data_IF_730065768912
#
_entry.id   IF_730065768912
#
_cell.length_a   1.000
_cell.length_b   1.000
_cell.length_c   1.000
_cell.angle_alpha   90.00
_cell.angle_beta   90.00
_cell.angle_gamma   90.00
#
_symmetry.space_group_name_H-M   'P 1'
#
loop_
_entity.id
_entity.type
_entity.pdbx_description
1 polymer ?
#
# COMPACT_ATOMS: atom_id res chain seq x y z
N UNK A 1 14.64 -13.98 17.14
CA UNK A 1 15.99 -14.54 16.93
C UNK A 1 16.04 -15.15 15.61
N UNK A 2 16.50 -13.99 14.62
CA UNK A 2 16.60 -14.72 13.52
C UNK A 2 17.86 -16.02 13.03
N UNK A 3 17.83 -16.81 13.20
CA UNK A 3 18.96 -18.21 12.56
C UNK A 3 18.99 -17.90 10.85
N UNK A 4 20.20 -17.84 10.58
CA UNK A 4 20.54 -17.83 8.82
C UNK A 4 20.56 -19.41 8.26
N UNK A 5 19.84 -19.97 7.27
CA UNK A 5 19.87 -20.80 6.72
C UNK A 5 20.19 -20.96 5.70
N UNK A 6 20.81 -20.02 5.02
CA UNK A 6 21.57 -19.52 3.66
C UNK A 6 22.80 -18.99 3.93
N UNK A 7 23.97 -18.51 2.69
CA UNK A 7 24.42 -17.27 3.22
C UNK A 7 24.22 -16.21 3.08
N UNK A 8 24.12 -15.10 3.28
CA UNK A 8 23.53 -13.50 3.73
C UNK A 8 24.23 -12.63 4.20
N UNK A 9 23.65 -11.60 3.55
CA UNK A 9 24.45 -10.59 3.76
C UNK A 9 23.37 -9.72 4.58
N UNK A 10 24.12 -8.73 5.65
CA UNK A 10 23.28 -7.52 6.46
C UNK A 10 24.10 -6.51 5.93
N UNK A 11 22.44 -5.90 4.98
CA UNK A 11 22.42 -4.87 4.67
C UNK A 11 23.14 -3.36 5.51
N UNK A 12 22.82 -3.33 6.80
CA UNK A 12 23.41 -2.56 8.59
C UNK A 12 24.68 -2.53 8.18
N UNK A 13 25.33 -3.45 8.45
CA UNK A 13 26.55 -3.71 8.80
C UNK A 13 28.07 -4.09 7.53
N UNK A 14 27.10 -4.74 6.47
CA UNK A 14 28.09 -5.60 5.74
C UNK A 14 28.46 -7.22 6.20
N UNK A 15 28.10 -7.34 6.68
CA UNK A 15 28.68 -8.68 7.30
C UNK A 15 28.38 -9.86 7.08
N UNK A 16 29.07 -10.65 6.13
CA UNK A 16 28.09 -12.28 5.65
C UNK A 16 28.20 -13.38 6.59
N UNK A 17 26.91 -13.91 6.69
CA UNK A 17 26.24 -14.56 7.73
C UNK A 17 26.63 -15.86 7.14
N UNK A 18 27.06 -17.07 7.67
CA UNK A 18 26.73 -18.55 7.17
C UNK A 18 25.54 -19.15 7.77
N UNK A 19 25.33 -20.14 6.99
CA UNK A 19 23.95 -20.84 7.49
C UNK A 19 24.36 -21.72 8.59
N UNK A 20 23.70 -21.11 9.61
CA UNK A 20 23.95 -21.77 10.95
C UNK A 20 24.43 -20.72 12.08
N UNK A 21 24.57 -19.56 11.43
CA UNK A 21 24.77 -18.31 12.07
C UNK A 21 23.21 -17.39 12.92
N UNK A 22 24.08 -16.59 14.03
CA UNK A 22 22.45 -15.98 14.36
C UNK A 22 22.75 -14.50 13.92
N UNK A 23 21.74 -13.75 13.70
CA UNK A 23 21.77 -12.58 13.18
C UNK A 23 21.51 -11.84 15.20
N UNK A 24 22.55 -11.31 15.70
CA UNK A 24 22.94 -10.12 16.43
C UNK A 24 23.68 -9.07 16.41
N UNK A 25 23.04 -8.02 16.63
CA UNK A 25 21.82 -7.59 16.77
C UNK A 25 20.68 -8.26 15.82
N UNK A 26 19.48 -8.00 15.85
CA UNK A 26 18.28 -8.44 15.46
C UNK A 26 18.38 -7.69 13.94
N UNK A 27 17.54 -8.33 12.62
CA UNK A 27 17.99 -7.31 11.90
C UNK A 27 16.84 -6.72 11.87
N UNK A 28 16.52 -5.08 10.87
CA UNK A 28 15.54 -4.44 11.29
C UNK A 28 14.11 -5.26 10.23
N UNK A 29 13.11 -4.88 10.78
CA UNK A 29 11.88 -5.61 9.94
C UNK A 29 11.80 -5.48 8.49
N UNK A 30 12.48 -4.62 7.60
CA UNK A 30 12.75 -4.37 6.55
C UNK A 30 13.81 -5.22 5.74
N UNK A 31 14.89 -5.29 6.91
CA UNK A 31 15.66 -6.44 6.17
C UNK A 31 15.22 -7.75 6.42
N UNK A 32 14.49 -8.29 7.74
CA UNK A 32 14.19 -9.19 8.19
C UNK A 32 13.34 -9.68 7.03
N UNK A 33 12.55 -8.97 6.10
CA UNK A 33 11.45 -9.51 5.40
C UNK A 33 12.67 -9.91 3.94
N UNK A 34 13.04 -8.83 4.02
CA UNK A 34 14.06 -9.10 2.40
C UNK A 34 14.96 -10.35 2.57
N UNK A 35 15.63 -10.97 3.90
CA UNK A 35 16.05 -12.13 4.29
C UNK A 35 15.36 -13.34 4.09
N UNK A 36 13.91 -13.03 4.40
CA UNK A 36 13.14 -14.47 4.51
C UNK A 36 12.33 -14.34 3.14
N UNK A 37 11.86 -13.36 2.40
CA UNK A 37 11.80 -13.56 1.15
C UNK A 37 13.01 -13.96 0.09
N UNK A 38 14.30 -14.11 0.14
CA UNK A 38 15.62 -14.85 -0.39
C UNK A 38 15.73 -15.98 0.29
N UNK A 39 14.34 -16.56 1.37
CA UNK A 39 15.02 -17.90 1.76
C UNK A 39 16.68 -17.83 2.50
N UNK A 40 17.12 -16.77 3.10
CA UNK A 40 18.18 -16.48 4.03
C UNK A 40 18.08 -17.08 5.44
N UNK A 41 16.67 -16.63 6.12
CA UNK A 41 17.06 -16.71 6.90
C UNK A 41 15.60 -17.80 7.69
N UNK A 42 15.56 -18.56 8.51
CA UNK A 42 14.25 -19.32 9.12
C UNK A 42 13.07 -17.98 8.88
N UNK A 43 11.79 -18.37 8.46
CA UNK A 43 11.06 -17.42 9.14
C UNK A 43 10.49 -17.76 10.07
N UNK A 44 11.16 -16.70 10.87
CA UNK A 44 10.71 -16.48 12.65
C UNK A 44 9.39 -16.49 12.78
N UNK A 45 8.69 -17.18 13.53
CA UNK A 45 7.06 -17.64 13.31
C UNK A 45 7.19 -16.91 14.66
N UNK A 46 7.83 -15.76 15.05
CA UNK A 46 7.62 -14.30 16.22
C UNK A 46 6.14 -14.04 15.02
N UNK A 47 5.06 -14.43 14.93
CA UNK A 47 3.68 -13.88 15.71
C UNK A 47 3.91 -13.51 16.55
N UNK A 48 3.35 -12.48 16.49
CA UNK A 48 3.39 -11.71 18.58
C UNK A 48 2.42 -13.03 19.08
N UNK A 49 2.81 -12.82 20.40
CA UNK A 49 2.22 -13.81 21.41
C UNK A 49 0.77 -13.16 21.50
N UNK A 50 -0.12 -13.83 20.51
CA UNK A 50 -1.58 -13.75 20.70
C UNK A 50 -1.43 -14.85 22.21
N UNK A 51 -1.07 -14.38 23.27
CA UNK A 51 -1.42 -15.12 24.58
C UNK A 51 -2.67 -15.09 24.65
N UNK A 52 -2.82 -16.76 24.62
CA UNK A 52 -4.20 -17.35 24.74
C UNK A 52 -5.52 -16.24 25.34
N UNK A 53 -6.24 -15.11 24.59
CA UNK A 53 -7.41 -14.76 24.63
C UNK A 53 -8.22 -15.80 24.12
N UNK A 54 -9.13 -16.67 23.86
CA UNK A 54 -9.92 -17.16 23.05
C UNK A 54 -10.34 -15.86 22.39
N UNK A 55 -10.65 -16.13 20.97
CA UNK A 55 -11.43 -15.19 20.09
C UNK A 55 -12.49 -14.85 20.75
N UNK A 56 -13.63 -15.68 21.04
CA UNK A 56 -14.43 -14.88 22.35
C UNK A 56 -13.88 -13.68 23.00
N UNK A 57 -13.23 -13.87 23.85
CA UNK A 57 -12.44 -12.42 24.68
C UNK A 57 -12.50 -11.59 24.47
N UNK A 58 -11.73 -11.31 22.93
CA UNK A 58 -11.03 -10.40 21.93
C UNK A 58 -12.35 -9.60 21.24
N UNK A 59 -13.53 -10.55 20.55
CA UNK A 59 -14.56 -10.21 19.77
C UNK A 59 -15.88 -9.52 21.29
N UNK A 60 -15.61 -9.80 22.46
CA UNK A 60 -16.62 -9.28 23.56
C UNK A 60 -16.02 -8.00 24.02
N UNK A 61 -14.69 -7.77 24.24
CA UNK A 61 -14.22 -6.09 24.75
C UNK A 61 -14.24 -5.44 23.16
N UNK A 62 -14.17 -5.86 21.67
CA UNK A 62 -14.10 -5.20 20.64
C UNK A 62 -15.69 -4.80 19.99
N UNK A 63 -16.58 -5.56 20.96
CA UNK A 63 -17.75 -5.20 20.93
C UNK A 63 -18.21 -4.23 21.12
N UNK A 64 -17.69 -4.22 22.76
CA UNK A 64 -18.60 -3.21 23.90
C UNK A 64 -17.68 -1.80 23.67
N UNK A 65 -16.54 -1.82 22.81
CA UNK A 65 -15.71 -0.65 22.56
C UNK A 65 -16.79 0.11 21.21
N UNK A 66 -16.83 -1.01 20.70
CA UNK A 66 -17.46 -0.69 19.57
C UNK A 66 -19.04 0.27 19.83
N UNK A 67 -19.92 -1.14 20.79
CA UNK A 67 -21.19 0.19 21.15
C UNK A 67 -20.54 1.65 22.21
N UNK A 68 -20.08 1.81 22.37
CA UNK A 68 -19.93 2.89 23.05
C UNK A 68 -19.34 4.03 22.63
N UNK A 69 -18.56 3.50 21.37
CA UNK A 69 -18.50 4.94 19.68
C UNK A 69 -19.89 5.24 19.77
N UNK A 70 -20.76 4.25 18.98
CA UNK A 70 -21.94 3.85 18.48
C UNK A 70 -23.14 5.18 18.77
N UNK A 71 -22.98 4.58 20.34
CA UNK A 71 -24.42 5.49 21.05
C UNK A 71 -24.41 6.47 20.82
N UNK A 72 -23.49 7.38 20.33
CA UNK A 72 -23.67 8.87 20.30
C UNK A 72 -23.69 9.55 18.93
N UNK A 73 -23.89 8.62 17.59
CA UNK A 73 -23.94 9.23 16.29
C UNK A 73 -25.63 8.45 15.68
N UNK A 74 -25.95 9.04 15.15
CA UNK A 74 -27.34 9.26 14.47
C UNK A 74 -27.06 8.24 13.31
N UNK A 75 -27.83 7.16 13.22
CA UNK A 75 -27.86 6.53 12.04
C UNK A 75 -27.42 7.53 10.60
N UNK A 76 -28.57 8.62 11.00
CA UNK A 76 -28.18 9.77 10.07
C UNK A 76 -26.81 10.11 10.04
N UNK A 77 -26.48 10.96 10.98
CA UNK A 77 -24.53 11.35 11.14
C UNK A 77 -23.98 10.10 10.21
N UNK A 78 -24.16 8.46 10.55
CA UNK A 78 -23.26 7.05 10.03
C UNK A 78 -23.74 7.58 8.49
N UNK A 79 -25.10 7.41 7.92
CA UNK A 79 -24.50 7.68 6.53
C UNK A 79 -24.60 9.17 5.62
N UNK A 80 -24.32 10.17 6.45
CA UNK A 80 -23.80 11.27 6.02
C UNK A 80 -22.26 10.88 5.68
N UNK A 81 -21.29 10.26 6.72
CA UNK A 81 -20.16 10.09 7.07
C UNK A 81 -19.58 9.25 5.76
N UNK A 82 -20.67 8.32 5.56
CA UNK A 82 -20.28 7.19 4.81
C UNK A 82 -20.55 7.78 3.18
N UNK A 83 -21.41 8.65 3.31
CA UNK A 83 -21.41 9.32 1.51
C UNK A 83 -20.75 10.69 1.75
N UNK A 84 -19.90 11.17 2.78
CA UNK A 84 -19.15 12.19 2.40
C UNK A 84 -17.82 11.19 2.23
N UNK A 85 -17.33 10.29 3.04
CA UNK A 85 -16.03 9.32 2.39
C UNK A 85 -16.37 8.24 1.02
N UNK A 86 -17.57 8.14 0.57
CA UNK A 86 -17.44 7.94 -1.07
C UNK A 86 -17.45 8.70 -1.71
N UNK A 87 -17.94 10.12 -1.80
CA UNK A 87 -17.68 11.57 -2.72
C UNK A 87 -15.93 11.41 -2.61
N UNK A 88 -15.54 11.41 -1.20
CA UNK A 88 -13.76 11.77 -1.02
C UNK A 88 -13.35 10.53 -1.99
N UNK A 89 -13.59 9.06 -2.13
CA UNK A 89 -13.00 8.27 -2.83
C UNK A 89 -13.43 8.27 -4.61
N UNK A 90 -14.73 8.75 -5.04
CA UNK A 90 -15.43 9.28 -5.99
C UNK A 90 -15.02 10.41 -7.00
N UNK A 91 -14.40 11.53 -5.52
CA UNK A 91 -13.25 12.80 -6.08
C UNK A 91 -11.92 11.93 -5.21
N UNK A 92 -11.57 11.05 -5.53
CA UNK A 92 -10.42 10.61 -5.91
C UNK A 92 -9.88 10.78 -7.36
N UNK A 93 -9.38 12.21 -7.51
CA UNK A 93 -9.45 12.51 -8.57
C UNK A 93 -8.03 11.81 -9.04
N UNK A 94 -8.36 10.95 -10.23
CA UNK A 94 -7.39 10.58 -10.93
C UNK A 94 -6.18 11.57 -11.33
N UNK A 95 -4.68 10.83 -11.15
CA UNK A 95 -3.60 11.84 -10.84
C UNK A 95 -3.86 12.60 -12.33
N UNK A 96 -3.77 13.90 -12.43
CA UNK A 96 -4.16 14.60 -13.69
C UNK A 96 -3.15 14.58 -14.90
N UNK A 97 -3.80 14.65 -15.87
CA UNK A 97 -2.76 14.37 -17.12
C UNK A 97 -0.88 14.70 -17.26
N UNK A 98 -0.90 15.41 -15.96
CA UNK A 98 0.26 16.18 -15.89
C UNK A 98 1.06 14.87 -15.25
N UNK A 99 0.53 14.06 -14.65
CA UNK A 99 1.09 12.22 -13.96
C UNK A 99 1.33 10.95 -14.66
N UNK A 100 0.40 11.15 -15.43
CA UNK A 100 0.44 10.00 -16.44
C UNK A 100 0.94 10.23 -17.58
N UNK A 101 1.90 8.83 -18.63
CA UNK A 101 3.12 8.80 -19.15
C UNK A 101 2.40 9.67 -20.52
N UNK A 102 3.70 9.74 -21.55
CA UNK A 102 2.99 9.73 -22.76
C UNK A 102 2.16 8.93 -23.41
N UNK A 103 2.00 7.66 -23.05
CA UNK A 103 1.82 6.11 -23.75
C UNK A 103 0.41 6.56 -22.94
N UNK A 104 -0.11 6.66 -22.26
CA UNK A 104 -1.23 6.46 -20.85
C UNK A 104 -2.14 8.09 -21.74
N UNK A 105 -1.51 9.29 -22.04
CA UNK A 105 -1.88 9.93 -22.34
C UNK A 105 -2.58 9.96 -24.01
N UNK A 106 -2.27 9.25 -24.80
CA UNK A 106 -1.85 8.97 -26.06
C UNK A 106 -3.69 7.88 -25.78
N UNK A 107 -3.43 6.79 -25.16
CA UNK A 107 -4.26 6.02 -25.20
C UNK A 107 -5.80 6.59 -24.38
N UNK A 108 -5.59 7.33 -23.86
CA UNK A 108 -6.78 8.32 -23.10
C UNK A 108 -7.07 9.50 -24.13
N UNK A 109 -6.15 10.08 -24.93
CA UNK A 109 -6.96 11.15 -26.10
C UNK A 109 -8.03 10.09 -27.15
N UNK A 110 -6.93 8.81 -27.30
CA UNK A 110 -7.83 7.82 -28.11
C UNK A 110 -9.36 7.52 -28.10
N UNK A 111 -9.14 7.40 -26.52
CA UNK A 111 -10.65 6.29 -25.93
C UNK A 111 -11.27 7.90 -25.55
N UNK A 112 -10.51 8.82 -25.42
CA UNK A 112 -12.09 9.87 -25.68
C UNK A 112 -12.01 10.65 -27.38
N UNK A 113 -11.61 10.31 -28.14
CA UNK A 113 -11.56 10.52 -29.25
C UNK A 113 -11.17 11.75 -29.69
N UNK A 114 -9.79 12.05 -29.32
CA UNK A 114 -9.17 13.21 -29.63
C UNK A 114 -8.35 12.93 -30.71
N UNK A 115 -8.17 13.21 -31.88
CA UNK A 115 -7.29 12.95 -33.14
C UNK A 115 -5.92 13.84 -32.13
N UNK A 116 -4.25 12.93 -31.68
CA UNK A 116 -3.53 13.41 -31.66
C UNK A 116 -2.82 13.01 -32.73
N UNK A 117 -2.02 14.12 -33.68
CA UNK A 117 -1.24 13.70 -34.92
C UNK A 117 0.27 13.50 -34.26
N UNK A 118 0.67 12.34 -35.35
CA UNK A 118 1.73 11.71 -34.78
C UNK A 118 3.49 12.62 -34.48
N UNK A 119 3.12 13.72 -34.81
CA UNK A 119 4.23 14.78 -34.76
C UNK A 119 4.05 15.08 -32.79
N UNK A 120 2.97 14.94 -32.49
CA UNK A 120 2.70 15.29 -31.46
C UNK A 120 3.53 14.38 -30.20
N UNK A 121 4.57 14.31 -29.94
CA UNK A 121 5.52 13.45 -29.01
C UNK A 121 5.63 13.93 -27.75
N UNK A 122 5.76 15.10 -27.72
CA UNK A 122 5.67 15.93 -26.18
C UNK A 122 4.51 15.37 -25.24
N UNK A 123 4.91 15.52 -23.98
CA UNK A 123 4.02 15.14 -22.94
C UNK A 123 3.37 16.51 -23.31
N UNK A 124 3.36 17.84 -22.94
CA UNK A 124 3.06 18.69 -22.55
C UNK A 124 2.10 19.35 -23.80
N UNK A 125 2.28 19.04 -24.84
CA UNK A 125 1.53 19.31 -26.40
C UNK A 125 0.37 18.26 -25.87
N UNK A 126 0.47 16.85 -26.23
CA UNK A 126 -0.52 15.97 -25.51
C UNK A 126 -1.44 16.44 -24.37
N UNK A 127 -1.69 16.83 -23.88
CA UNK A 127 -1.77 17.40 -22.49
C UNK A 127 -2.59 18.71 -22.89
N UNK A 128 -1.97 19.84 -23.66
CA UNK A 128 -2.75 20.78 -23.97
C UNK A 128 -3.40 20.57 -25.01
N UNK A 129 -3.59 19.44 -25.72
CA UNK A 129 -4.52 18.82 -26.50
C UNK A 129 -5.78 18.17 -26.09
N UNK A 130 -5.64 17.60 -25.00
CA UNK A 130 -6.87 16.59 -24.59
C UNK A 130 -7.89 18.00 -23.47
N UNK A 131 -6.75 18.49 -23.12
CA UNK A 131 -7.44 19.79 -22.23
C UNK A 131 -8.44 20.72 -23.31
N UNK A 132 -8.00 21.10 -24.61
CA UNK A 132 -8.50 22.09 -25.10
C UNK A 132 -9.81 21.20 -25.68
N UNK A 133 -9.48 19.83 -25.82
CA UNK A 133 -10.42 19.22 -26.73
C UNK A 133 -12.00 18.82 -25.52
N UNK A 134 -11.45 18.91 -24.06
CA UNK A 134 -12.52 19.05 -23.04
C UNK A 134 -13.31 20.16 -22.65
N UNK A 135 -12.93 21.49 -23.05
CA UNK A 135 -13.50 22.57 -23.10
C UNK A 135 -14.08 23.12 -23.73
#
# INVERSE_FOLDING_TARGET
MYKVIAECVDDRTGRRYKAGENFDPPPSPAQAKRLQKAGCVEESDETLPVDKMSNAALIGELLEHGRAELTGRSRDDLMAAVTAARRRAEDGDEGGLDTKTVAELRKYAEENGIELTAETTKKADIIAAIEKAKG
#
